data_IF_171220671570
#
_entry.id   IF_171220671570
#
_cell.length_a   1.000
_cell.length_b   1.000
_cell.length_c   1.000
_cell.angle_alpha   90.00
_cell.angle_beta   90.00
_cell.angle_gamma   90.00
#
_symmetry.space_group_name_H-M   'P 1'
#
loop_
_entity.id
_entity.type
_entity.pdbx_description
1 polymer ?
#
# COMPACT_ATOMS: atom_id res chain seq x y z
N UNK A 1 -18.54 43.16 -4.04
CA UNK A 1 -19.89 42.55 -3.85
C UNK A 1 -20.53 41.57 -4.57
N UNK A 2 -21.12 41.95 -5.50
CA UNK A 2 -22.44 41.30 -6.91
C UNK A 2 -21.17 40.66 -7.85
N UNK A 3 -19.98 40.73 -7.36
CA UNK A 3 -19.17 39.39 -8.26
C UNK A 3 -19.04 38.53 -7.43
N UNK A 4 -18.75 38.93 -5.78
CA UNK A 4 -18.89 37.47 -5.69
C UNK A 4 -19.89 36.60 -5.04
N UNK A 5 -20.84 37.50 -5.10
CA UNK A 5 -22.39 36.97 -5.35
C UNK A 5 -22.50 35.82 -6.41
N UNK A 6 -21.87 36.63 -8.03
CA UNK A 6 -22.15 35.69 -8.43
C UNK A 6 -21.70 34.56 -9.26
N UNK A 7 -20.03 34.50 -8.59
CA UNK A 7 -19.17 33.67 -8.29
C UNK A 7 -19.91 32.50 -7.23
N UNK A 8 -20.76 32.50 -6.37
CA UNK A 8 -21.54 31.70 -5.52
C UNK A 8 -22.32 31.26 -5.84
N UNK A 9 -23.10 32.10 -6.51
CA UNK A 9 -24.62 31.35 -7.11
C UNK A 9 -24.10 30.22 -8.41
N UNK A 10 -22.82 30.69 -9.82
CA UNK A 10 -22.55 30.26 -10.52
C UNK A 10 -22.00 28.69 -10.27
N UNK A 11 -20.99 28.50 -9.17
CA UNK A 11 -20.70 27.54 -8.10
C UNK A 11 -22.16 26.55 -7.81
N UNK A 12 -22.88 27.38 -7.60
CA UNK A 12 -23.78 26.17 -6.57
C UNK A 12 -24.43 25.39 -7.81
N UNK A 13 -25.01 26.26 -8.83
CA UNK A 13 -25.77 26.23 -10.40
C UNK A 13 -24.78 24.85 -10.79
N UNK A 14 -23.49 25.19 -11.09
CA UNK A 14 -22.42 24.31 -11.85
C UNK A 14 -22.33 22.67 -10.85
N UNK A 15 -21.73 22.94 -9.81
CA UNK A 15 -21.72 22.00 -8.89
C UNK A 15 -23.28 20.87 -9.02
N UNK A 16 -24.60 21.58 -9.01
CA UNK A 16 -25.64 20.74 -9.30
C UNK A 16 -26.11 20.02 -10.67
N UNK A 17 -25.71 20.69 -11.89
CA UNK A 17 -25.42 20.19 -13.03
C UNK A 17 -24.60 19.51 -13.58
N UNK A 18 -23.47 19.70 -12.84
CA UNK A 18 -22.23 18.41 -12.87
C UNK A 18 -23.07 17.13 -12.35
N UNK A 19 -23.68 17.14 -10.75
CA UNK A 19 -24.31 16.02 -10.34
C UNK A 19 -25.68 15.26 -11.42
N UNK A 20 -26.33 16.45 -12.18
CA UNK A 20 -27.14 15.55 -12.40
C UNK A 20 -26.43 14.93 -13.67
N UNK A 21 -25.50 15.49 -14.69
CA UNK A 21 -24.77 15.39 -15.55
C UNK A 21 -24.13 13.50 -15.20
N UNK A 22 -23.57 13.56 -14.22
CA UNK A 22 -22.89 12.25 -14.10
C UNK A 22 -23.95 10.94 -13.36
N UNK A 23 -25.92 11.78 -12.93
CA UNK A 23 -26.74 10.41 -12.71
C UNK A 23 -27.06 9.88 -14.10
N UNK A 24 -27.23 11.05 -14.94
CA UNK A 24 -27.71 10.33 -16.38
C UNK A 24 -26.46 9.47 -16.96
N UNK A 25 -25.36 9.93 -16.72
CA UNK A 25 -24.16 9.66 -17.73
C UNK A 25 -23.82 7.71 -17.11
N UNK A 26 -24.67 6.87 -16.97
CA UNK A 26 -24.28 6.15 -15.54
C UNK A 26 -24.38 4.28 -16.71
N UNK A 27 -25.44 4.52 -17.51
CA UNK A 27 -25.90 2.86 -18.19
C UNK A 27 -25.36 3.29 -19.93
N UNK A 28 -25.45 4.11 -20.28
CA UNK A 28 -24.82 4.76 -21.89
C UNK A 28 -23.75 5.95 -21.37
N UNK A 29 -23.18 6.27 -20.74
CA UNK A 29 -21.88 6.63 -20.72
C UNK A 29 -21.51 7.78 -21.86
N UNK A 30 -21.48 8.47 -22.54
CA UNK A 30 -20.76 9.71 -22.67
C UNK A 30 -19.30 9.69 -22.16
N UNK A 31 -17.93 9.65 -22.80
CA UNK A 31 -16.88 9.78 -23.08
C UNK A 31 -16.67 11.47 -22.51
N UNK A 32 -17.01 11.85 -21.04
CA UNK A 32 -16.57 13.39 -20.77
C UNK A 32 -16.21 13.12 -19.54
N UNK A 33 -15.48 13.97 -18.92
CA UNK A 33 -14.68 13.95 -17.83
C UNK A 33 -15.59 15.40 -16.84
N UNK A 34 -16.47 14.71 -15.85
CA UNK A 34 -16.73 16.17 -15.14
C UNK A 34 -16.69 15.74 -13.55
N UNK A 35 -16.25 16.81 -12.92
CA UNK A 35 -16.04 16.43 -11.54
C UNK A 35 -15.90 17.84 -10.90
N UNK A 36 -16.93 18.11 -10.09
CA UNK A 36 -16.97 19.27 -8.74
C UNK A 36 -17.02 18.79 -7.16
N UNK A 37 -15.87 19.15 -6.62
CA UNK A 37 -15.28 18.41 -5.01
C UNK A 37 -15.67 19.55 -4.14
N UNK A 38 -16.29 19.80 -3.31
CA UNK A 38 -16.03 20.43 -2.03
C UNK A 38 -16.45 19.26 -0.97
N UNK A 39 -15.67 19.79 0.40
CA UNK A 39 -14.78 21.20 0.29
C UNK A 39 -13.66 21.04 0.09
N UNK A 40 -12.94 22.31 -0.06
CA UNK A 40 -12.00 22.21 0.29
C UNK A 40 -10.65 22.81 0.97
N UNK A 41 -9.77 22.38 1.47
CA UNK A 41 -8.74 22.62 2.48
C UNK A 41 -7.69 22.96 1.63
N UNK A 42 -7.09 24.26 2.55
CA UNK A 42 -5.28 24.78 1.50
C UNK A 42 -4.73 23.83 2.57
N UNK A 43 -3.76 22.92 1.78
CA UNK A 43 -2.71 22.81 2.87
C UNK A 43 -1.45 23.92 3.03
N UNK A 44 -0.90 23.58 3.91
CA UNK A 44 0.33 23.99 3.99
C UNK A 44 1.52 24.49 3.41
N UNK A 45 1.54 23.30 1.98
CA UNK A 45 2.20 23.81 1.25
C UNK A 45 1.79 22.59 0.38
N UNK A 46 2.01 22.25 -0.96
CA UNK A 46 2.27 21.10 -1.99
C UNK A 46 3.18 19.86 -1.38
N UNK A 47 3.74 19.54 -2.55
CA UNK A 47 4.62 18.11 -2.37
C UNK A 47 5.66 19.16 -1.82
N UNK A 48 6.34 20.16 -2.19
CA UNK A 48 7.42 20.91 -1.87
C UNK A 48 7.42 22.06 -1.09
N UNK A 49 7.49 22.57 0.07
CA UNK A 49 7.51 23.86 0.69
C UNK A 49 6.88 25.36 -0.11
N UNK A 50 8.17 25.29 -1.72
CA UNK A 50 7.71 26.10 -2.50
C UNK A 50 6.26 26.43 -3.23
N UNK A 51 5.46 25.17 -3.33
CA UNK A 51 4.51 24.88 -3.53
C UNK A 51 3.09 24.95 -2.86
N UNK A 52 2.02 25.49 -3.51
CA UNK A 52 0.22 25.84 -3.11
C UNK A 52 -0.18 24.25 -3.26
N UNK A 53 -0.69 23.67 -1.84
CA UNK A 53 -1.31 22.34 -1.89
C UNK A 53 -2.78 22.62 -1.55
N UNK A 54 -3.85 22.56 -1.95
CA UNK A 54 -5.18 22.36 -1.99
C UNK A 54 -5.78 21.33 -1.84
N UNK A 55 -6.44 20.55 -0.62
CA UNK A 55 -7.38 19.11 -0.79
C UNK A 55 -8.31 19.61 -1.32
N UNK A 56 -9.23 18.83 -1.80
CA UNK A 56 -10.92 18.91 -1.96
C UNK A 56 -11.27 17.35 -2.07
N UNK A 57 -12.80 17.53 -1.18
CA UNK A 57 -12.72 16.35 -0.38
C UNK A 57 -13.17 16.79 1.09
N UNK A 58 -13.99 16.14 1.80
CA UNK A 58 -13.88 15.91 3.19
C UNK A 58 -13.13 15.16 4.38
N UNK A 59 -12.68 15.29 4.75
CA UNK A 59 -11.51 14.34 5.21
C UNK A 59 -12.78 13.96 6.52
N UNK A 60 -13.40 14.78 7.01
CA UNK A 60 -13.89 14.65 8.46
C UNK A 60 -14.76 13.40 8.83
N UNK A 61 -15.11 12.80 6.94
CA UNK A 61 -16.12 11.91 6.91
C UNK A 61 -15.54 10.48 7.17
N UNK A 62 -14.25 10.52 6.51
CA UNK A 62 -13.34 9.53 6.73
C UNK A 62 -12.07 9.50 8.10
N UNK A 63 -12.43 10.43 8.89
CA UNK A 63 -11.43 10.50 9.87
C UNK A 63 -11.72 11.19 11.36
N UNK A 64 -11.87 10.91 12.38
CA UNK A 64 -11.81 11.40 13.56
C UNK A 64 -10.15 11.65 14.29
N UNK A 65 -9.95 13.52 14.07
CA UNK A 65 -8.42 13.92 13.93
C UNK A 65 -8.33 13.84 15.77
N UNK A 66 -7.59 12.78 16.31
CA UNK A 66 -8.21 12.87 18.04
C UNK A 66 -6.59 13.95 18.48
N UNK A 67 -5.38 14.12 17.91
CA UNK A 67 -4.88 14.85 18.23
C UNK A 67 -3.52 15.27 17.12
N UNK A 68 -2.54 15.86 17.03
CA UNK A 68 -1.54 16.71 16.26
C UNK A 68 -1.82 17.42 15.62
N UNK A 69 -0.72 18.07 14.29
CA UNK A 69 -1.02 18.75 13.54
C UNK A 69 -1.85 18.85 12.66
N UNK A 70 -2.36 19.83 11.92
CA UNK A 70 -2.70 18.67 10.01
C UNK A 70 -1.96 18.60 9.51
N UNK A 71 -2.76 17.45 8.51
CA UNK A 71 -1.63 16.61 7.25
C UNK A 71 -1.42 17.57 6.74
N UNK A 72 -0.34 17.40 6.08
CA UNK A 72 0.39 18.26 5.05
C UNK A 72 0.00 17.45 3.55
N UNK A 73 0.05 17.78 2.47
CA UNK A 73 0.03 16.80 1.25
C UNK A 73 0.78 15.84 1.13
N UNK A 74 2.43 15.62 1.75
CA UNK A 74 3.15 14.23 1.86
C UNK A 74 2.35 13.13 2.61
N UNK A 75 1.61 13.80 3.72
CA UNK A 75 1.30 13.39 4.67
C UNK A 75 -0.44 12.57 4.20
N UNK A 76 -1.09 13.06 3.48
CA UNK A 76 -2.25 13.07 2.84
C UNK A 76 -2.10 11.27 1.34
N UNK A 77 -0.92 11.71 0.70
CA UNK A 77 -0.30 11.05 -0.27
C UNK A 77 -0.26 9.34 0.69
N UNK A 78 0.64 9.45 1.64
CA UNK A 78 1.34 8.32 2.45
C UNK A 78 -0.24 7.70 3.23
N UNK A 79 -0.88 9.01 3.64
CA UNK A 79 -2.58 8.34 4.45
C UNK A 79 -3.37 7.29 2.96
N UNK A 80 -3.43 7.86 1.95
CA UNK A 80 -3.93 7.55 1.20
C UNK A 80 -3.49 5.99 0.62
N UNK A 81 -2.05 5.71 0.60
CA UNK A 81 -1.24 4.32 0.02
C UNK A 81 -1.62 3.54 1.69
N UNK A 82 -1.41 4.25 2.88
CA UNK A 82 -1.74 3.24 3.89
C UNK A 82 -3.14 2.70 4.16
N UNK A 83 -4.07 3.60 3.67
CA UNK A 83 -5.63 2.58 3.77
C UNK A 83 -5.87 2.05 2.55
N UNK A 84 -5.20 2.23 1.30
CA UNK A 84 -5.22 1.32 0.57
C UNK A 84 -4.60 -0.20 0.51
N UNK A 85 -3.30 0.17 1.68
CA UNK A 85 -2.60 -1.50 1.62
C UNK A 85 -3.26 -2.32 2.68
N UNK A 86 -3.72 -1.19 3.96
CA UNK A 86 -4.10 -2.01 5.04
C UNK A 86 -5.79 -2.92 4.40
N UNK A 87 -6.57 -2.38 3.24
CA UNK A 87 -7.97 -2.80 3.28
C UNK A 87 -7.61 -4.13 2.39
N UNK A 88 -6.59 -4.55 2.79
CA UNK A 88 -6.36 -5.83 1.87
C UNK A 88 -6.10 -7.53 2.67
N UNK A 89 -6.50 -6.66 4.18
CA UNK A 89 -5.96 -7.40 5.14
C UNK A 89 -7.51 -7.83 6.55
N UNK A 90 -7.65 -8.93 6.60
CA UNK A 90 -8.53 -9.13 7.12
C UNK A 90 -8.04 -9.53 8.97
N UNK A 91 -6.88 -10.10 8.83
CA UNK A 91 -6.41 -10.18 9.99
C UNK A 91 -5.95 -9.14 11.00
N UNK A 92 -5.23 -9.29 12.48
CA UNK A 92 -4.94 -8.32 12.77
C UNK A 92 -3.41 -7.68 12.41
N UNK A 93 -3.39 -6.88 11.84
CA UNK A 93 -2.13 -6.58 11.06
C UNK A 93 -1.80 -4.88 11.08
N UNK A 94 -0.63 -4.46 11.00
CA UNK A 94 0.22 -3.20 11.41
C UNK A 94 1.18 -3.17 9.58
N UNK A 95 1.00 -1.99 9.40
CA UNK A 95 1.66 -1.77 8.21
C UNK A 95 2.41 -0.46 8.82
N UNK A 96 3.69 -0.23 8.47
CA UNK A 96 4.42 1.13 8.19
C UNK A 96 4.85 1.74 6.76
N UNK A 97 4.63 3.17 6.85
CA UNK A 97 4.60 3.41 5.39
C UNK A 97 5.48 4.56 5.41
N UNK A 98 6.88 4.64 4.26
CA UNK A 98 7.23 6.01 4.10
C UNK A 98 7.08 5.72 2.53
N UNK A 99 6.78 7.33 2.28
CA UNK A 99 6.79 8.13 1.18
C UNK A 99 6.23 6.74 -0.30
N UNK A 100 4.55 6.44 0.44
CA UNK A 100 3.94 5.42 -0.39
C UNK A 100 4.44 3.83 -0.29
N UNK A 101 5.68 3.72 -0.06
CA UNK A 101 6.01 2.20 0.28
C UNK A 101 6.19 1.56 1.44
N UNK A 102 5.81 0.53 2.27
CA UNK A 102 5.51 -0.76 3.18
C UNK A 102 7.06 -0.86 3.29
N UNK A 103 7.58 -0.19 4.26
CA UNK A 103 8.77 -0.22 5.00
C UNK A 103 8.79 -1.36 6.20
N UNK A 104 7.75 -1.63 6.72
CA UNK A 104 7.07 -3.07 7.55
C UNK A 104 5.98 -3.25 7.71
N UNK A 105 5.56 -4.76 7.59
CA UNK A 105 4.21 -4.69 7.56
C UNK A 105 3.99 -6.27 8.11
N UNK A 106 3.36 -6.56 9.11
CA UNK A 106 2.84 -8.41 9.58
C UNK A 106 1.35 -8.44 9.73
N UNK A 107 1.09 -9.18 9.82
CA UNK A 107 -0.44 -9.75 10.35
C UNK A 107 -0.19 -10.81 11.30
N UNK A 108 -0.69 -10.84 12.54
CA UNK A 108 -0.50 -11.90 13.45
C UNK A 108 -1.89 -12.48 14.63
N UNK A 109 -1.63 -12.56 15.79
CA UNK A 109 -2.60 -12.76 16.14
C UNK A 109 -3.32 -11.79 17.03
N UNK A 110 -2.42 -10.79 17.29
CA UNK A 110 -2.94 -9.25 17.80
C UNK A 110 -2.42 -7.92 17.14
N UNK A 111 -2.42 -6.58 17.37
CA UNK A 111 -2.16 -5.47 17.02
C UNK A 111 -0.86 -5.22 17.40
N UNK A 112 -0.24 -5.34 18.73
CA UNK A 112 1.17 -5.41 19.29
C UNK A 112 1.72 -6.42 18.84
N UNK A 113 1.72 -7.97 18.58
CA UNK A 113 2.72 -8.36 17.80
C UNK A 113 3.02 -8.21 16.51
N UNK A 114 1.62 -7.53 15.71
CA UNK A 114 1.96 -6.91 14.19
C UNK A 114 2.88 -6.14 14.57
N UNK A 115 2.35 -4.85 15.24
CA UNK A 115 3.75 -4.22 15.40
C UNK A 115 4.71 -4.60 15.66
N UNK A 116 5.10 -5.25 16.74
CA UNK A 116 6.46 -5.59 16.35
C UNK A 116 7.24 -5.99 15.68
N UNK A 117 6.56 -6.91 14.88
CA UNK A 117 7.32 -7.61 13.62
C UNK A 117 6.87 -6.69 12.34
N UNK A 118 5.92 -6.03 12.27
CA UNK A 118 6.57 -4.98 11.14
C UNK A 118 7.53 -3.80 11.56
N UNK A 119 8.03 -3.27 12.43
CA UNK A 119 8.92 -2.50 13.15
C UNK A 119 10.50 -3.59 12.40
N UNK A 120 10.18 -4.76 13.20
CA UNK A 120 11.63 -5.55 12.97
C UNK A 120 11.88 -5.40 11.46
N UNK A 121 11.03 -5.21 10.73
CA UNK A 121 11.25 -5.20 9.28
C UNK A 121 12.35 -4.44 8.63
N UNK A 122 12.02 -3.22 8.85
CA UNK A 122 13.23 -1.75 8.67
C UNK A 122 13.24 -0.63 9.59
N UNK A 123 13.27 -1.16 10.68
CA UNK A 123 13.68 0.34 12.15
C UNK A 123 13.56 1.56 11.50
N UNK A 124 14.84 1.66 10.54
CA UNK A 124 15.66 3.10 10.38
C UNK A 124 14.57 3.66 9.10
N UNK A 125 13.79 3.08 8.38
CA UNK A 125 12.62 3.42 7.70
C UNK A 125 11.58 3.87 8.34
N UNK A 126 11.87 2.63 9.40
CA UNK A 126 9.87 3.23 9.88
C UNK A 126 10.01 4.80 11.00
N UNK A 127 11.54 5.08 11.04
CA UNK A 127 11.28 6.78 11.83
C UNK A 127 10.74 7.84 10.82
N UNK A 128 9.43 8.27 11.58
CA UNK A 128 8.83 9.49 10.73
C UNK A 128 7.96 9.11 10.01
N UNK A 129 7.85 7.77 9.91
CA UNK A 129 6.82 6.82 8.90
C UNK A 129 4.83 7.55 9.23
N UNK A 130 4.48 6.81 8.38
CA UNK A 130 2.76 6.76 8.30
C UNK A 130 2.21 5.22 9.19
N UNK A 131 1.67 5.20 10.38
CA UNK A 131 1.75 3.47 10.79
C UNK A 131 -0.30 3.83 10.53
N UNK A 132 -0.22 2.36 10.17
CA UNK A 132 -2.00 2.11 10.33
C UNK A 132 -1.84 0.80 10.54
N UNK A 133 -2.94 0.30 11.33
CA UNK A 133 -3.66 -0.63 11.71
C UNK A 133 -5.11 -0.97 11.54
N UNK A 134 -5.58 -2.22 11.16
CA UNK A 134 -7.13 -2.27 11.05
C UNK A 134 -7.26 -2.92 12.42
N UNK A 135 -6.99 -2.84 13.51
CA UNK A 135 -7.73 -2.97 14.72
C UNK A 135 -7.55 -1.85 15.80
N UNK A 136 -8.25 -2.12 17.14
CA UNK A 136 -7.81 -1.21 17.74
C UNK A 136 -6.31 -1.02 18.75
N UNK A 137 -5.94 -0.01 18.54
CA UNK A 137 -4.86 0.45 19.28
C UNK A 137 -4.83 0.37 21.08
N UNK A 138 -4.77 -0.37 21.78
CA UNK A 138 -4.78 -0.64 23.54
C UNK A 138 -3.67 0.33 23.85
N UNK A 139 -3.72 0.59 24.85
CA UNK A 139 -2.33 1.05 26.13
C UNK A 139 -1.66 0.21 26.02
N UNK A 140 -1.29 -1.17 25.65
CA UNK A 140 0.49 -1.89 25.48
C UNK A 140 0.75 -1.34 24.29
N UNK A 141 0.19 -1.59 22.77
CA UNK A 141 0.13 -1.22 21.81
C UNK A 141 0.75 0.60 21.98
N UNK A 142 0.05 1.30 22.29
CA UNK A 142 0.33 2.92 22.33
C UNK A 142 1.30 3.04 22.65
N UNK A 143 1.88 2.14 24.15
CA UNK A 143 3.73 2.43 24.74
C UNK A 143 4.65 1.75 23.80
N UNK A 144 4.40 0.57 22.95
CA UNK A 144 5.36 0.34 22.35
C UNK A 144 5.20 0.96 20.66
N UNK A 145 4.23 1.50 20.43
CA UNK A 145 4.36 2.31 19.05
C UNK A 145 5.02 3.69 19.67
N UNK A 146 4.37 4.50 20.76
CA UNK A 146 5.36 5.41 21.44
C UNK A 146 6.84 5.26 21.65
N UNK A 147 7.11 4.80 21.50
CA UNK A 147 9.11 4.81 21.47
C UNK A 147 9.60 5.27 20.29
N UNK A 148 8.75 4.64 18.85
CA UNK A 148 8.99 5.41 17.87
C UNK A 148 8.62 7.09 17.84
N UNK A 149 9.65 7.60 16.89
CA UNK A 149 9.18 9.06 16.11
C UNK A 149 8.17 8.32 15.30
N UNK A 150 7.10 8.64 14.91
CA UNK A 150 6.15 8.54 13.25
C UNK A 150 5.74 9.73 13.44
N UNK A 151 4.92 9.98 12.17
CA UNK A 151 4.39 11.40 11.97
C UNK A 151 2.88 11.18 12.10
N UNK A 152 2.66 9.66 11.50
CA UNK A 152 0.67 9.48 11.31
C UNK A 152 0.38 8.31 12.09
N UNK A 153 -0.61 8.11 13.28
CA UNK A 153 -0.92 6.99 13.23
C UNK A 153 -2.24 6.95 12.71
N UNK A 154 -3.18 5.73 12.03
CA UNK A 154 -4.32 5.46 11.75
C UNK A 154 -4.66 3.74 12.57
N UNK A 155 -5.81 3.95 12.90
CA UNK A 155 -6.52 2.66 13.46
C UNK A 155 -8.35 2.89 13.19
N UNK A 156 -8.89 2.18 13.77
CA UNK A 156 -10.33 2.05 13.41
C UNK A 156 -10.68 2.45 14.66
N UNK A 157 -9.92 2.21 16.17
CA UNK A 157 -10.59 2.34 17.24
C UNK A 157 -9.14 2.40 18.09
N UNK A 158 -9.43 3.32 19.72
CA UNK A 158 -8.44 3.28 20.46
C UNK A 158 -9.34 3.28 21.90
N UNK A 159 -8.02 2.69 22.53
CA UNK A 159 -8.64 2.95 23.64
C UNK A 159 -8.78 4.50 24.60
N UNK A 160 -9.22 4.85 25.68
CA UNK A 160 -9.42 6.07 26.15
C UNK A 160 -7.41 6.13 26.54
N UNK A 161 -7.25 5.34 27.32
CA UNK A 161 -5.74 5.43 27.66
C UNK A 161 -4.79 5.32 26.90
N UNK A 162 -4.65 4.49 25.36
CA UNK A 162 -4.19 4.75 24.02
C UNK A 162 -3.63 6.02 23.42
N UNK A 163 -5.11 6.20 23.57
CA UNK A 163 -5.17 8.40 22.99
C UNK A 163 -4.46 8.98 24.23
N UNK A 164 -4.83 8.94 25.63
CA UNK A 164 -3.94 9.39 26.13
C UNK A 164 -2.13 9.44 26.03
N UNK A 165 -1.63 8.43 25.91
CA UNK A 165 -0.44 7.73 25.83
C UNK A 165 -0.08 8.60 24.30
N UNK A 166 -0.69 8.35 23.22
CA UNK A 166 0.01 8.89 22.09
C UNK A 166 -0.42 10.55 21.91
N UNK A 167 -1.15 11.18 22.16
CA UNK A 167 -1.93 12.58 22.33
C UNK A 167 -0.22 13.50 23.11
N UNK A 168 0.13 12.76 24.44
CA UNK A 168 0.95 12.98 25.24
C UNK A 168 2.33 14.01 24.28
N UNK A 169 2.20 13.17 22.96
CA UNK A 169 3.43 14.14 21.96
C UNK A 169 2.53 14.69 20.68
N UNK A 170 2.92 16.21 20.87
CA UNK A 170 1.24 17.10 20.64
C UNK A 170 1.83 17.57 19.35
N UNK A 171 2.70 16.86 18.53
CA UNK A 171 2.98 17.00 16.74
C UNK A 171 2.59 15.49 16.00
N UNK A 172 2.49 14.69 16.89
CA UNK A 172 2.11 13.03 16.24
C UNK A 172 0.51 13.71 15.48
N UNK A 173 -0.06 12.84 14.13
CA UNK A 173 -1.52 13.18 14.00
C UNK A 173 -1.59 12.03 14.34
N UNK A 174 -2.89 11.56 15.30
CA UNK A 174 -4.03 10.43 15.56
C UNK A 174 -5.26 10.70 14.70
N UNK A 175 -5.17 9.61 14.31
CA UNK A 175 -6.56 9.45 12.83
C UNK A 175 -7.45 8.59 13.64
N UNK A 176 -8.91 8.05 13.66
CA UNK A 176 -9.61 7.73 14.34
C UNK A 176 -9.71 7.28 12.81
N UNK A 177 -9.90 6.38 12.03
CA UNK A 177 -10.76 5.81 10.93
C UNK A 177 -12.22 5.50 10.77
N UNK A 178 -12.93 5.53 10.01
CA UNK A 178 -14.69 5.76 9.79
C UNK A 178 -14.99 4.85 8.85
N UNK A 179 -15.76 4.08 8.92
CA UNK A 179 -16.31 2.85 7.60
C UNK A 179 -16.66 3.90 6.94
N UNK A 180 -16.22 3.87 5.52
CA UNK A 180 -16.93 4.65 4.61
C UNK A 180 -15.54 3.99 3.13
N UNK A 181 -17.16 3.56 2.21
CA UNK A 181 -16.52 3.30 0.75
C UNK A 181 -15.81 4.22 -0.21
N UNK A 182 -15.19 4.27 -0.40
CA UNK A 182 -13.89 4.79 -1.11
C UNK A 182 -14.16 4.49 -2.84
N UNK A 183 -13.98 5.41 -3.50
CA UNK A 183 -14.42 5.37 -4.90
C UNK A 183 -13.94 4.34 -5.66
N UNK A 184 -14.40 3.89 -6.57
CA UNK A 184 -14.02 2.61 -7.78
C UNK A 184 -13.22 2.86 -8.48
N UNK A 185 -13.18 4.63 -9.20
CA UNK A 185 -12.39 4.73 -9.81
C UNK A 185 -11.77 5.70 -9.66
N UNK A 186 -10.32 5.98 -9.92
CA UNK A 186 -9.39 6.98 -10.45
C UNK A 186 -8.73 7.46 -11.51
N UNK A 187 -8.63 9.05 -10.81
CA UNK A 187 -8.45 9.54 -12.02
C UNK A 187 -6.98 10.85 -11.73
N UNK A 188 -5.67 11.00 -12.92
CA UNK A 188 -4.80 11.58 -12.62
C UNK A 188 -4.58 12.69 -13.40
N UNK A 189 -3.71 13.97 -13.51
CA UNK A 189 -3.49 14.89 -14.59
C UNK A 189 -2.76 14.47 -14.99
N UNK A 190 -2.55 14.14 -16.47
CA UNK A 190 -1.39 13.88 -16.96
C UNK A 190 -1.24 14.78 -18.40
N UNK A 191 -0.29 15.66 -18.72
CA UNK A 191 0.52 16.64 -19.84
C UNK A 191 -0.55 17.77 -19.39
N UNK A 192 -1.69 17.97 -20.41
CA UNK A 192 -2.69 18.79 -20.08
C UNK A 192 -3.95 18.70 -20.67
N UNK A 193 -4.30 17.18 -19.89
CA UNK A 193 -5.56 16.08 -19.81
C UNK A 193 -5.74 15.42 -18.55
N UNK A 194 -6.74 14.84 -18.23
CA UNK A 194 -6.94 13.88 -17.13
C UNK A 194 -7.00 12.14 -17.64
N UNK A 195 -6.62 11.44 -17.21
CA UNK A 195 -6.12 10.06 -17.42
C UNK A 195 -7.55 9.20 -16.05
N UNK A 196 -8.68 8.93 -16.40
CA UNK A 196 -9.30 8.15 -15.45
C UNK A 196 -9.14 6.44 -15.43
N UNK A 197 -9.34 6.03 -14.60
CA UNK A 197 -9.40 4.26 -14.82
C UNK A 197 -9.80 3.39 -13.47
N UNK A 198 -10.23 2.40 -13.57
CA UNK A 198 -10.42 1.62 -12.40
C UNK A 198 -9.39 1.51 -11.58
N UNK A 199 -10.05 1.47 -10.46
CA UNK A 199 -8.68 1.05 -9.56
C UNK A 199 -9.07 -0.20 -9.09
N UNK A 200 -7.49 -0.81 -8.77
CA UNK A 200 -7.19 -2.12 -9.21
C UNK A 200 -7.97 -2.69 -7.54
N UNK A 201 -8.87 -3.58 -8.30
CA UNK A 201 -9.63 -4.06 -6.46
C UNK A 201 -9.62 -5.72 -6.53
N UNK A 202 -8.68 -6.43 -7.54
CA UNK A 202 -8.48 -7.74 -7.68
C UNK A 202 -7.15 -8.24 -7.15
N UNK A 203 -7.45 -9.37 -6.02
CA UNK A 203 -5.86 -10.02 -5.44
C UNK A 203 -6.15 -11.41 -5.90
N UNK A 204 -4.98 -12.15 -6.32
CA UNK A 204 -5.21 -13.96 -6.35
C UNK A 204 -5.00 -14.53 -5.42
N UNK A 205 -5.55 -14.83 -4.60
CA UNK A 205 -5.57 -16.42 -3.17
C UNK A 205 -5.06 -17.16 -3.95
N UNK A 206 -4.57 -18.09 -2.69
CA UNK A 206 -4.22 -19.60 -3.03
C UNK A 206 -4.76 -20.82 -3.90
N UNK A 207 -6.49 -19.98 -4.00
CA UNK A 207 -7.32 -20.88 -4.90
C UNK A 207 -6.99 -20.58 -6.45
N UNK A 208 -6.52 -18.85 -6.97
CA UNK A 208 -6.32 -18.81 -7.87
C UNK A 208 -4.42 -18.81 -8.53
N UNK A 209 -3.88 -19.33 -7.37
CA UNK A 209 -2.55 -19.35 -7.88
C UNK A 209 -2.35 -20.66 -8.69
N UNK A 210 -2.04 -21.38 -9.97
CA UNK A 210 -1.49 -22.11 -10.56
C UNK A 210 0.22 -22.66 -10.19
N UNK A 211 0.28 -23.71 -9.98
CA UNK A 211 1.34 -24.19 -9.67
C UNK A 211 2.07 -24.63 -11.05
N UNK A 212 2.98 -23.95 -11.92
CA UNK A 212 4.22 -24.13 -12.92
C UNK A 212 5.50 -25.00 -13.21
N UNK A 213 5.46 -25.40 -11.40
CA UNK A 213 6.70 -25.89 -11.36
C UNK A 213 6.36 -27.30 -10.87
N UNK A 214 7.41 -28.55 -10.86
CA UNK A 214 7.09 -30.05 -10.30
C UNK A 214 6.74 -30.06 -9.13
N UNK A 215 7.66 -29.19 -8.34
CA UNK A 215 7.74 -29.03 -6.87
C UNK A 215 6.01 -28.20 -6.20
N UNK A 216 5.66 -28.75 -5.74
CA UNK A 216 4.39 -27.99 -4.85
C UNK A 216 4.55 -27.10 -3.58
N UNK A 217 4.30 -25.96 -4.13
CA UNK A 217 3.75 -25.13 -2.82
C UNK A 217 3.03 -25.94 -1.59
N UNK A 218 3.42 -25.78 -0.64
CA UNK A 218 2.97 -25.62 0.98
C UNK A 218 2.07 -25.19 1.17
N UNK A 219 1.21 -25.35 1.97
CA UNK A 219 -0.22 -24.45 2.26
C UNK A 219 0.46 -23.45 3.23
N UNK A 220 1.93 -23.35 3.57
CA UNK A 220 2.39 -22.26 4.35
C UNK A 220 2.74 -21.37 4.04
N UNK A 221 3.79 -21.80 2.07
CA UNK A 221 3.91 -21.05 1.48
C UNK A 221 3.14 -20.38 0.45
N UNK A 222 1.81 -21.15 0.14
CA UNK A 222 0.91 -20.19 -0.66
C UNK A 222 0.15 -19.16 0.51
N UNK A 223 0.08 -19.37 1.81
CA UNK A 223 -0.50 -18.16 2.52
C UNK A 223 0.59 -17.20 2.54
N UNK A 224 2.24 -16.95 2.59
CA UNK A 224 2.76 -16.24 2.57
C UNK A 224 2.84 -15.64 1.31
N UNK A 225 2.76 -16.59 0.48
CA UNK A 225 2.92 -15.43 -1.41
C UNK A 225 1.68 -15.16 -1.86
N UNK A 226 0.61 -15.12 -1.08
CA UNK A 226 -0.79 -14.28 -1.09
C UNK A 226 -0.46 -13.22 -0.58
N UNK A 227 0.16 -13.11 0.99
CA UNK A 227 0.37 -12.33 1.69
C UNK A 227 1.64 -11.08 0.97
N UNK A 228 2.54 -11.57 0.47
CA UNK A 228 3.74 -11.03 -0.29
C UNK A 228 2.90 -10.48 -1.87
N UNK A 229 1.74 -10.74 -2.58
CA UNK A 229 1.00 -10.46 -3.68
C UNK A 229 0.36 -9.37 -2.64
N UNK A 230 -0.58 -9.04 -1.49
CA UNK A 230 -1.18 -7.78 -1.37
C UNK A 230 0.04 -7.03 -0.92
N UNK A 231 1.13 -6.91 -1.15
CA UNK A 231 2.11 -6.22 -0.37
C UNK A 231 2.52 -5.28 -2.39
N UNK A 232 2.92 -6.33 -3.16
CA UNK A 232 3.53 -5.70 -4.20
C UNK A 232 2.70 -5.27 -5.25
N UNK A 233 1.45 -5.41 -4.72
CA UNK A 233 0.24 -4.44 -5.35
C UNK A 233 0.42 -3.27 -5.49
N UNK A 234 0.14 -3.12 -4.04
CA UNK A 234 0.66 -1.63 -3.24
C UNK A 234 1.80 -0.74 -3.38
N UNK A 235 2.98 -1.18 -4.09
CA UNK A 235 3.90 -1.14 -3.63
C UNK A 235 4.49 -0.39 -5.33
N UNK A 236 5.34 0.76 -5.09
CA UNK A 236 5.89 1.06 -6.84
C UNK A 236 6.83 0.29 -7.32
N UNK A 237 6.33 0.16 -8.87
CA UNK A 237 7.37 -0.78 -9.79
C UNK A 237 8.22 -0.29 -10.63
N UNK A 238 9.20 -1.51 -10.69
CA UNK A 238 9.57 -2.26 -10.31
C UNK A 238 9.58 -2.96 -9.00
N UNK A 239 8.73 -3.81 -8.65
CA UNK A 239 9.20 -4.36 -7.05
C UNK A 239 9.55 -6.09 -6.87
N UNK A 240 10.37 -6.29 -5.85
CA UNK A 240 10.17 -7.59 -5.39
C UNK A 240 10.34 -7.65 -3.69
N UNK A 241 9.12 -8.47 -3.22
CA UNK A 241 8.56 -8.41 -2.04
C UNK A 241 9.24 -10.17 -1.09
N UNK A 242 9.78 -9.92 -0.29
CA UNK A 242 10.06 -11.27 0.23
C UNK A 242 9.18 -11.11 1.59
N UNK A 243 8.82 -12.65 1.73
CA UNK A 243 7.77 -12.74 3.08
C UNK A 243 8.07 -13.72 3.91
N UNK A 244 7.54 -14.21 4.72
CA UNK A 244 7.76 -14.96 5.64
C UNK A 244 6.43 -15.05 6.97
N UNK A 245 6.07 -16.18 7.25
CA UNK A 245 4.83 -16.29 8.43
C UNK A 245 4.11 -14.68 8.22
N UNK A 246 3.66 -14.57 7.36
CA UNK A 246 2.84 -13.48 7.25
C UNK A 246 3.52 -12.05 8.00
N UNK A 247 4.81 -11.83 7.54
CA UNK A 247 5.67 -10.77 7.52
C UNK A 247 6.59 -10.40 6.59
N UNK A 248 6.49 -9.21 6.36
CA UNK A 248 7.59 -8.72 5.21
C UNK A 248 8.70 -8.56 5.80
N UNK A 249 9.45 -9.34 4.78
CA UNK A 249 11.13 -9.83 5.08
C UNK A 249 11.76 -8.37 4.75
N UNK A 250 11.90 -8.14 3.69
CA UNK A 250 12.49 -7.50 2.76
C UNK A 250 11.91 -6.91 1.42
N UNK A 251 11.84 -5.50 1.08
CA UNK A 251 11.63 -5.38 -0.34
C UNK A 251 12.74 -4.53 -1.19
N UNK A 252 12.18 -4.70 -2.61
CA UNK A 252 12.98 -3.65 -3.31
C UNK A 252 12.04 -3.29 -4.18
N UNK A 253 11.53 -1.87 -4.16
CA UNK A 253 11.18 -1.03 -4.76
C UNK A 253 11.28 0.67 -5.56
N UNK A 254 10.46 0.25 -6.88
CA UNK A 254 10.83 1.68 -7.90
C UNK A 254 11.82 1.72 -8.41
N UNK A 255 12.33 -0.34 -8.57
CA UNK A 255 13.53 -0.39 -9.52
C UNK A 255 12.96 -0.08 -11.12
N UNK A 256 13.74 0.42 -11.72
CA UNK A 256 14.30 0.17 -13.07
C UNK A 256 14.41 -1.55 -14.09
N UNK A 257 15.17 -2.35 -13.05
CA UNK A 257 15.24 -3.31 -12.90
C UNK A 257 14.87 -4.77 -11.86
N UNK A 258 14.54 -6.09 -12.56
CA UNK A 258 13.71 -6.35 -11.42
C UNK A 258 14.82 -7.24 -10.62
N UNK A 259 15.87 -8.00 -11.35
CA UNK A 259 17.19 -7.97 -10.84
C UNK A 259 17.31 -7.25 -9.70
N UNK A 260 17.90 -5.87 -9.86
CA UNK A 260 18.18 -4.74 -8.62
C UNK A 260 16.86 -4.70 -7.69
N UNK A 261 15.51 -4.86 -7.95
CA UNK A 261 14.58 -4.92 -6.94
C UNK A 261 14.85 -6.30 -5.86
N UNK A 262 15.05 -7.32 -6.47
CA UNK A 262 15.92 -8.42 -5.84
C UNK A 262 16.84 -8.08 -4.73
N UNK A 263 18.17 -7.51 -6.11
CA UNK A 263 19.18 -7.57 -4.95
C UNK A 263 19.06 -6.81 -3.86
N UNK A 264 18.62 -5.58 -3.87
CA UNK A 264 17.76 -4.42 -2.88
C UNK A 264 17.01 -4.99 -1.87
N UNK A 265 16.34 -6.09 -1.91
CA UNK A 265 15.62 -6.78 -0.98
C UNK A 265 16.52 -7.88 -0.24
N UNK A 266 17.59 -8.26 -0.95
CA UNK A 266 18.58 -9.78 -0.21
C UNK A 266 18.96 -8.30 1.31
N UNK A 267 19.99 -7.85 0.06
CA UNK A 267 20.92 -6.88 1.03
C UNK A 267 20.04 -6.48 2.15
N UNK A 268 18.97 -6.21 1.95
CA UNK A 268 18.02 -5.30 3.07
C UNK A 268 17.79 -6.29 4.17
N UNK A 269 17.56 -7.70 3.78
CA UNK A 269 16.73 -8.46 4.63
C UNK A 269 17.92 -9.13 5.26
N UNK A 270 19.80 -9.17 4.87
CA UNK A 270 20.98 -9.43 5.69
C UNK A 270 21.39 -8.46 6.27
N UNK A 271 20.81 -6.70 5.88
CA UNK A 271 21.55 -5.70 6.90
C UNK A 271 20.67 -5.59 8.30
N UNK A 272 19.29 -5.91 7.86
CA UNK A 272 18.64 -6.26 9.27
C UNK A 272 18.34 -7.71 10.08
N UNK A 273 19.19 -8.39 9.69
CA UNK A 273 19.61 -9.56 10.58
C UNK A 273 18.64 -10.95 10.07
N UNK A 274 17.93 -10.63 9.05
CA UNK A 274 16.54 -12.11 8.28
C UNK A 274 17.27 -13.16 8.05
N UNK A 275 16.92 -14.62 8.09
CA UNK A 275 17.06 -15.24 6.92
C UNK A 275 16.17 -14.94 6.05
N UNK A 276 17.03 -15.42 4.72
CA UNK A 276 16.34 -15.41 3.47
C UNK A 276 15.69 -16.67 3.56
N UNK A 277 16.19 -17.53 3.60
CA UNK A 277 16.55 -19.00 3.57
C UNK A 277 14.94 -19.45 4.57
N UNK A 278 14.53 -19.98 3.19
CA UNK A 278 12.54 -20.15 3.49
C UNK A 278 11.79 -19.21 3.24
N UNK A 279 12.24 -17.82 2.86
CA UNK A 279 11.34 -16.96 2.70
C UNK A 279 10.59 -17.00 1.06
N UNK A 280 9.49 -16.77 0.82
CA UNK A 280 8.75 -16.55 -0.12
C UNK A 280 9.35 -14.99 -1.24
N UNK A 281 8.91 -15.15 -2.31
CA UNK A 281 8.99 -14.03 -3.19
C UNK A 281 7.93 -13.52 -4.05
N UNK A 282 7.42 -12.34 -3.82
CA UNK A 282 6.29 -11.76 -5.18
C UNK A 282 7.43 -10.71 -6.09
N UNK A 283 6.59 -10.90 -7.31
CA UNK A 283 6.56 -9.89 -8.24
C UNK A 283 5.68 -9.52 -8.57
N UNK A 284 5.41 -7.99 -9.00
CA UNK A 284 3.95 -7.46 -9.44
C UNK A 284 4.15 -7.15 -10.88
N UNK A 285 4.73 -8.57 -11.67
CA UNK A 285 5.16 -8.30 -13.24
C UNK A 285 5.93 -9.70 -13.41
N UNK A 286 5.63 -10.09 -14.58
CA UNK A 286 6.57 -11.27 -15.12
C UNK A 286 7.94 -11.22 -15.18
N UNK A 287 8.24 -12.20 -15.13
CA UNK A 287 10.22 -12.36 -15.19
C UNK A 287 10.42 -12.50 -16.54
N UNK A 288 11.34 -11.42 -17.41
CA UNK A 288 11.76 -11.70 -18.80
C UNK A 288 12.60 -12.90 -18.75
N UNK A 289 13.57 -13.20 -17.94
CA UNK A 289 14.36 -14.18 -18.26
C UNK A 289 14.72 -15.19 -16.75
N UNK A 290 15.25 -16.09 -16.84
CA UNK A 290 15.26 -16.81 -15.68
C UNK A 290 16.15 -15.94 -14.38
N UNK A 291 17.13 -15.08 -14.86
CA UNK A 291 18.18 -14.31 -13.77
C UNK A 291 17.06 -14.38 -12.22
N UNK A 292 16.49 -13.23 -12.05
CA UNK A 292 15.63 -13.46 -11.03
C UNK A 292 14.98 -14.49 -10.23
N UNK A 293 14.72 -15.46 -11.19
CA UNK A 293 14.89 -17.42 -10.48
C UNK A 293 15.95 -18.00 -9.98
N UNK A 294 16.86 -17.71 -10.58
CA UNK A 294 18.36 -18.21 -10.33
C UNK A 294 19.11 -17.69 -8.91
N UNK A 295 19.06 -15.99 -8.90
CA UNK A 295 19.29 -15.70 -7.86
C UNK A 295 18.71 -16.09 -6.68
N UNK A 296 17.18 -15.93 -6.75
CA UNK A 296 16.20 -16.15 -5.83
C UNK A 296 16.14 -18.08 -4.82
N UNK A 297 16.43 -18.21 -5.91
CA UNK A 297 16.97 -20.05 -5.57
C UNK A 297 18.44 -19.98 -4.76
N UNK A 298 19.28 -19.56 -5.41
CA UNK A 298 20.84 -19.32 -4.61
C UNK A 298 20.60 -18.26 -2.95
N UNK A 299 19.93 -18.00 -2.88
CA UNK A 299 19.50 -16.98 -1.53
C UNK A 299 18.64 -18.13 -0.87
N UNK A 300 17.94 -18.76 -1.40
CA UNK A 300 17.40 -20.38 -0.59
C UNK A 300 15.83 -19.45 -0.60
N UNK A 301 15.32 -19.00 -1.28
CA UNK A 301 13.78 -18.88 -1.38
C UNK A 301 13.25 -19.73 -1.82
N UNK A 302 11.89 -20.32 -1.23
CA UNK A 302 11.36 -21.57 -1.32
C UNK A 302 10.20 -21.72 -1.92
N UNK A 303 9.93 -20.10 -2.37
CA UNK A 303 8.45 -20.26 -3.60
C UNK A 303 8.36 -18.87 -4.40
N UNK A 304 8.00 -19.03 -5.01
CA UNK A 304 7.61 -17.58 -6.00
C UNK A 304 6.28 -17.19 -6.74
N UNK A 305 6.24 -16.12 -6.41
CA UNK A 305 4.81 -16.19 -7.42
C UNK A 305 4.80 -14.44 -8.18
N UNK A 306 4.54 -15.10 -9.81
CA UNK A 306 4.56 -13.94 -11.22
C UNK A 306 3.56 -13.86 -11.50
N UNK A 307 2.94 -12.99 -12.24
CA UNK A 307 1.94 -12.84 -12.93
C UNK A 307 1.93 -14.02 -14.37
N UNK A 308 3.28 -14.08 -14.81
CA UNK A 308 3.30 -14.70 -16.58
C UNK A 308 3.01 -13.91 -17.40
N UNK A 309 2.97 -14.53 -18.22
CA UNK A 309 2.77 -14.06 -19.75
C UNK A 309 4.13 -13.51 -20.67
N UNK A 310 5.01 -13.62 -20.11
CA UNK A 310 6.21 -13.88 -20.88
C UNK A 310 6.72 -14.64 -22.16
N UNK A 311 6.95 -13.97 -23.25
CA UNK A 311 7.38 -15.00 -24.28
C UNK A 311 8.79 -16.26 -23.87
N UNK A 312 9.03 -15.51 -22.62
CA UNK A 312 10.47 -16.69 -22.15
C UNK A 312 9.87 -17.40 -20.84
N UNK A 313 8.57 -17.38 -20.22
CA UNK A 313 8.31 -17.67 -19.34
C UNK A 313 9.41 -19.45 -19.09
N UNK A 314 8.82 -19.76 -19.72
CA UNK A 314 9.55 -21.58 -19.89
C UNK A 314 10.68 -21.52 -19.45
N UNK A 315 11.48 -20.24 -19.65
CA UNK A 315 13.24 -20.21 -19.21
C UNK A 315 13.24 -20.15 -17.51
N UNK A 316 12.02 -19.44 -17.20
CA UNK A 316 12.01 -19.04 -15.74
C UNK A 316 11.69 -20.67 -15.29
N UNK A 317 10.10 -21.11 -15.63
CA UNK A 317 10.09 -21.85 -14.76
C UNK A 317 11.16 -23.02 -14.90
N UNK A 318 11.44 -23.47 -16.15
CA UNK A 318 13.20 -24.44 -15.97
C UNK A 318 13.62 -24.18 -15.38
N UNK A 319 14.21 -22.99 -14.78
CA UNK A 319 15.23 -22.57 -13.79
C UNK A 319 14.88 -23.09 -12.75
N UNK A 320 13.32 -22.57 -12.31
CA UNK A 320 13.26 -22.98 -11.08
C UNK A 320 12.74 -24.89 -10.64
N UNK A 321 12.85 -25.58 -11.52
CA UNK A 321 12.86 -26.69 -11.58
C UNK A 321 14.22 -27.50 -11.63
N UNK A 322 14.90 -26.62 -12.39
CA UNK A 322 16.00 -27.22 -11.56
C UNK A 322 16.99 -26.74 -10.79
N UNK A 323 16.58 -26.16 -10.19
CA UNK A 323 17.05 -25.29 -8.60
C UNK A 323 16.08 -25.83 -7.32
N UNK A 324 15.25 -26.74 -8.16
CA UNK A 324 14.18 -27.04 -6.96
C UNK A 324 13.31 -26.03 -5.69
N UNK A 325 13.02 -24.99 -6.76
CA UNK A 325 12.18 -23.52 -5.78
C UNK A 325 10.68 -23.69 -6.56
N UNK A 326 9.77 -23.36 -6.25
CA UNK A 326 8.80 -23.54 -6.60
C UNK A 326 8.08 -22.37 -7.03
N UNK A 327 7.23 -22.56 -7.75
CA UNK A 327 6.67 -21.59 -8.42
C UNK A 327 5.20 -21.38 -8.60
N UNK A 328 4.69 -20.55 -9.20
CA UNK A 328 3.01 -20.03 -9.24
C UNK A 328 3.24 -18.83 -9.88
N UNK A 329 1.76 -19.10 -10.81
CA UNK A 329 1.42 -18.01 -11.58
C UNK A 329 -0.01 -17.42 -11.42
N UNK A 330 -0.73 -16.00 -11.35
CA UNK A 330 -2.04 -15.40 -10.95
C UNK A 330 -2.32 -15.06 -12.06
N UNK A 331 -1.73 -14.96 -13.10
CA UNK A 331 -2.49 -14.39 -15.21
C UNK A 331 -2.63 -12.69 -14.58
N UNK A 332 -2.47 -12.15 -13.01
CA UNK A 332 -2.97 -10.98 -13.23
C UNK A 332 -1.72 -9.95 -12.31
N UNK A 333 -1.28 -8.97 -13.27
CA UNK A 333 -0.43 -7.65 -13.20
C UNK A 333 -0.59 -6.62 -12.22
N UNK A 334 -0.07 -6.37 -11.19
CA UNK A 334 -0.38 -5.07 -10.39
C UNK A 334 0.50 -4.40 -10.50
N UNK A 335 0.58 -3.63 -11.72
CA UNK A 335 1.60 -2.73 -11.73
C UNK A 335 1.41 -1.41 -11.42
N UNK A 336 1.67 -0.48 -10.39
CA UNK A 336 1.80 0.83 -9.81
C UNK A 336 3.38 1.84 -10.42
N UNK A 337 2.89 2.90 -10.73
CA UNK A 337 4.03 4.01 -11.38
C UNK A 337 3.82 4.78 -9.91
#
# INVERSE_FOLDING_TARGET
QRKDFARKAFHISSHYDSAIFNYFNRDEPLAIFKQSIEPAQTLRYGENPHQKGIFYGDLNELFDKLGGKELSYNNLVDVDAAVALIDEFDEPTVAILKHTNACGIASKNSILQSWTDALACDPVSAFGGVIIANGEIDAATAIEISKLFFEVLIAPAYSEEAVSILTSKKNRIILRRKPIELPSKLFKTLLNGVIEQDKDSVIEGPAQMQTVTKKQPTEQELKDLFFANKIVKHTKSNTIVLAKNSMLIASGVGQTSRVDALKQALVKAENFGFEVKGTVMASDAFFPFNDCVEIAADAGIAAVVQPGGSIKDQDSIQMADQKNIVMVTTGVRHFKH
#
